data_IF_201396732088
#
_entry.id   IF_201396732088
#
_cell.length_a   1.000
_cell.length_b   1.000
_cell.length_c   1.000
_cell.angle_alpha   90.00
_cell.angle_beta   90.00
_cell.angle_gamma   90.00
#
_symmetry.space_group_name_H-M   'P 1'
#
loop_
_entity.id
_entity.type
_entity.pdbx_description
1 polymer ?
#
# COMPACT_ATOMS: atom_id res chain seq x y z
N UNK A 1 -46.78 15.21 19.17
CA UNK A 1 -46.24 14.52 19.36
C UNK A 1 -45.09 15.45 18.27
N UNK A 2 -44.78 15.99 17.44
CA UNK A 2 -44.21 16.68 16.61
C UNK A 2 -42.65 16.82 17.71
N UNK A 3 -42.66 17.03 18.53
CA UNK A 3 -41.02 16.87 18.77
C UNK A 3 -40.33 15.72 19.24
N UNK A 4 -40.95 14.52 19.16
CA UNK A 4 -40.82 13.31 19.02
C UNK A 4 -40.00 12.50 18.00
N UNK A 5 -40.94 13.45 16.73
CA UNK A 5 -40.12 13.27 15.51
C UNK A 5 -39.00 13.61 14.97
N UNK A 6 -38.84 14.81 15.58
CA UNK A 6 -38.00 15.75 15.11
C UNK A 6 -36.57 15.49 15.68
N UNK A 7 -36.60 14.95 17.00
CA UNK A 7 -35.35 14.02 17.81
C UNK A 7 -35.12 12.56 17.46
N UNK A 8 -36.19 12.09 16.66
CA UNK A 8 -35.43 10.68 16.20
C UNK A 8 -35.17 10.91 14.95
N UNK A 9 -35.32 11.81 13.93
CA UNK A 9 -34.63 12.29 12.69
C UNK A 9 -32.92 12.88 12.85
N UNK A 10 -32.77 14.15 14.44
CA UNK A 10 -31.51 14.40 14.56
C UNK A 10 -30.71 13.33 15.27
N UNK A 11 -30.97 12.40 16.35
CA UNK A 11 -30.41 11.68 16.40
C UNK A 11 -29.82 10.21 14.83
N UNK A 12 -30.78 10.35 14.62
CA UNK A 12 -30.28 9.53 13.14
C UNK A 12 -29.38 9.94 12.27
N UNK A 13 -29.23 11.65 11.99
CA UNK A 13 -28.21 12.21 10.92
C UNK A 13 -26.81 12.86 11.79
N UNK A 14 -26.83 12.52 13.72
CA UNK A 14 -25.32 12.21 13.99
C UNK A 14 -25.25 10.98 14.43
N UNK A 15 -25.77 9.64 14.05
CA UNK A 15 -25.60 8.64 13.79
C UNK A 15 -25.05 8.08 12.37
N UNK A 16 -25.29 8.78 11.62
CA UNK A 16 -25.00 8.87 10.04
C UNK A 16 -23.61 9.97 9.72
N UNK A 17 -23.51 11.14 10.14
CA UNK A 17 -22.12 11.83 10.71
C UNK A 17 -21.30 11.16 11.54
N UNK A 18 -21.67 10.35 12.39
CA UNK A 18 -20.56 9.25 13.07
C UNK A 18 -20.07 8.44 12.09
N UNK A 19 -20.63 7.32 11.61
CA UNK A 19 -20.53 6.28 10.42
C UNK A 19 -19.80 7.04 9.34
N UNK A 20 -20.00 8.40 8.97
CA UNK A 20 -19.50 8.69 7.58
C UNK A 20 -17.87 9.50 7.93
N UNK A 21 -17.47 9.44 9.35
CA UNK A 21 -16.57 10.44 10.09
C UNK A 21 -15.62 9.20 10.16
N UNK A 22 -15.80 7.77 10.61
CA UNK A 22 -15.26 6.73 10.72
C UNK A 22 -15.09 5.85 9.48
N UNK A 23 -16.10 6.04 8.71
CA UNK A 23 -15.54 5.58 6.99
C UNK A 23 -14.51 6.27 6.14
N UNK A 24 -14.65 7.30 6.42
CA UNK A 24 -13.92 8.35 5.87
C UNK A 24 -12.46 8.38 6.78
N UNK A 25 -12.10 7.91 8.03
CA UNK A 25 -11.02 7.44 8.49
C UNK A 25 -10.21 6.65 8.15
N UNK A 26 -11.47 5.14 7.76
CA UNK A 26 -10.93 3.85 7.03
C UNK A 26 -10.13 3.89 5.90
N UNK A 27 -10.41 4.51 5.28
CA UNK A 27 -10.74 4.80 3.57
C UNK A 27 -9.23 5.62 3.27
N UNK A 28 -9.00 6.53 4.20
CA UNK A 28 -7.59 7.32 4.72
C UNK A 28 -6.74 6.13 4.85
N UNK A 29 -6.46 5.76 6.00
CA UNK A 29 -6.05 4.57 6.45
C UNK A 29 -5.09 3.41 5.57
N UNK A 30 -6.42 3.03 4.94
CA UNK A 30 -6.08 2.27 3.33
C UNK A 30 -5.32 2.86 2.50
N UNK A 31 -5.86 3.91 1.92
CA UNK A 31 -5.23 4.42 1.14
C UNK A 31 -3.54 5.07 1.33
N UNK A 32 -3.18 5.27 2.26
CA UNK A 32 -1.98 5.52 3.07
C UNK A 32 -1.09 4.19 3.27
N UNK A 33 -1.76 3.15 3.91
CA UNK A 33 -1.31 2.02 3.51
C UNK A 33 -0.70 1.49 2.40
N UNK A 34 -1.47 1.59 1.43
CA UNK A 34 -1.46 1.54 0.09
C UNK A 34 -0.21 2.23 -0.87
N UNK A 35 -0.53 3.50 -0.39
CA UNK A 35 1.06 4.33 -0.94
C UNK A 35 2.22 3.73 0.12
N UNK A 36 2.49 3.63 0.73
CA UNK A 36 3.25 3.07 1.83
C UNK A 36 4.07 1.80 0.90
N UNK A 37 3.11 0.40 0.70
CA UNK A 37 3.33 -0.32 0.23
C UNK A 37 4.32 -0.09 -1.05
N UNK A 38 2.94 0.90 -2.12
CA UNK A 38 3.67 0.87 -3.10
C UNK A 38 4.93 1.52 -3.19
N UNK A 39 5.33 2.49 -2.52
CA UNK A 39 6.55 3.47 -2.01
C UNK A 39 7.79 2.39 -1.88
N UNK A 40 7.66 1.39 -0.90
CA UNK A 40 8.50 0.09 -0.32
C UNK A 40 8.92 -1.01 -1.39
N UNK A 41 7.91 -0.86 -2.27
CA UNK A 41 8.59 -1.90 -3.46
C UNK A 41 9.98 -1.93 -4.05
N UNK A 42 10.42 -3.31 -3.80
CA UNK A 42 11.83 -2.86 -4.43
C UNK A 42 11.32 -3.23 -5.47
N UNK A 43 12.46 -1.75 -6.21
CA UNK A 43 12.85 -1.02 -7.33
C UNK A 43 14.36 -1.56 -7.75
N UNK A 44 14.29 -1.78 -9.13
CA UNK A 44 15.63 -2.85 -9.88
C UNK A 44 17.01 -1.11 -9.58
N UNK A 45 17.84 -1.61 -9.27
CA UNK A 45 18.57 -0.97 -8.55
C UNK A 45 18.99 -0.55 -7.64
N UNK A 46 17.70 -1.02 -6.68
CA UNK A 46 18.08 -1.07 -4.73
C UNK A 46 18.75 -2.14 -4.24
N UNK A 47 19.52 -2.09 -3.48
CA UNK A 47 20.27 -3.25 -2.42
C UNK A 47 19.26 -3.97 -2.50
N UNK A 48 20.55 -5.31 -2.24
CA UNK A 48 19.56 -6.23 -1.68
C UNK A 48 20.29 -7.21 -0.63
N UNK A 49 20.09 -7.86 0.33
CA UNK A 49 20.26 -8.39 1.75
C UNK A 49 20.63 -9.89 1.28
N UNK A 50 19.70 -10.56 0.50
CA UNK A 50 19.47 -12.46 -0.27
C UNK A 50 19.98 -12.55 -1.38
N UNK A 51 20.88 -12.71 -1.77
CA UNK A 51 21.10 -13.47 -3.41
C UNK A 51 19.82 -14.48 -3.72
N UNK A 52 19.67 -14.47 -4.74
CA UNK A 52 18.76 -15.75 -5.69
C UNK A 52 17.13 -15.63 -4.89
N UNK A 53 16.84 -14.49 -4.60
CA UNK A 53 15.51 -13.65 -4.46
C UNK A 53 14.62 -13.40 -5.33
N UNK A 54 13.53 -13.88 -5.60
CA UNK A 54 12.64 -13.23 -6.39
C UNK A 54 11.36 -12.52 -5.64
N UNK A 55 11.05 -10.67 -6.63
CA UNK A 55 9.84 -11.00 -5.89
C UNK A 55 9.25 -9.63 -7.23
N UNK A 56 8.48 -8.99 -6.48
CA UNK A 56 7.44 -8.51 -8.00
C UNK A 56 7.58 -6.65 -7.47
N UNK A 57 7.98 -6.03 -8.91
CA UNK A 57 8.24 -4.65 -8.52
C UNK A 57 6.93 -4.00 -8.30
N UNK A 58 6.78 -2.47 -8.62
CA UNK A 58 5.50 -2.09 -8.46
C UNK A 58 4.90 -2.25 -10.12
N UNK A 59 5.81 -1.91 -10.79
CA UNK A 59 5.44 -2.49 -12.48
C UNK A 59 4.73 -3.64 -12.65
N UNK A 60 4.62 -4.63 -11.54
CA UNK A 60 4.15 -6.13 -11.83
C UNK A 60 5.50 -6.80 -12.50
N UNK A 61 6.22 -6.55 -12.78
CA UNK A 61 7.94 -7.36 -13.49
C UNK A 61 8.69 -8.25 -12.14
N UNK A 62 8.83 -9.15 -12.52
CA UNK A 62 9.47 -10.06 -11.85
C UNK A 62 10.87 -9.62 -11.57
N UNK A 63 11.25 -9.06 -10.37
CA UNK A 63 12.59 -8.62 -10.15
C UNK A 63 13.60 -9.86 -9.26
N UNK A 64 14.91 -10.42 -9.90
CA UNK A 64 15.92 -10.85 -9.07
C UNK A 64 16.54 -10.10 -8.50
N UNK A 65 17.50 -10.73 -7.34
CA UNK A 65 18.62 -9.93 -6.65
C UNK A 65 19.74 -10.91 -7.01
N UNK A 66 20.47 -10.53 -7.52
CA UNK A 66 22.05 -11.10 -7.97
C UNK A 66 22.97 -9.90 -8.22
N UNK A 67 23.84 -10.29 -7.84
CA UNK A 67 25.09 -9.59 -8.22
C UNK A 67 25.56 -8.44 -9.00
N UNK A 68 25.71 -7.12 -8.89
CA UNK A 68 25.35 -6.29 -10.33
C UNK A 68 26.82 -6.39 -11.02
N UNK A 69 26.82 -6.69 -12.32
CA UNK A 69 27.84 -6.69 -13.10
C UNK A 69 29.19 -5.37 -12.52
N UNK A 70 28.34 -4.54 -12.09
CA UNK A 70 29.55 -3.60 -11.82
C UNK A 70 30.66 -3.68 -10.14
N UNK A 71 30.33 -4.71 -9.71
CA UNK A 71 30.95 -5.31 -8.43
C UNK A 71 30.21 -6.38 -7.99
N UNK A 72 31.13 -7.20 -7.61
CA UNK A 72 30.71 -8.38 -7.21
C UNK A 72 30.36 -8.86 -5.76
N UNK A 73 30.41 -7.69 -5.10
CA UNK A 73 30.30 -7.67 -3.53
C UNK A 73 28.57 -7.09 -3.39
N UNK A 74 28.12 -6.50 -4.56
CA UNK A 74 26.97 -5.92 -4.03
C UNK A 74 26.25 -6.32 -5.02
N UNK A 75 24.93 -6.85 -3.66
CA UNK A 75 23.49 -7.56 -4.36
C UNK A 75 22.66 -6.53 -4.68
N UNK A 76 22.00 -6.63 -6.05
CA UNK A 76 21.24 -5.43 -6.37
C UNK A 76 19.80 -6.34 -6.67
N UNK A 77 18.65 -5.96 -6.87
CA UNK A 77 17.53 -6.14 -7.94
C UNK A 77 17.47 -5.75 -9.46
N UNK A 78 17.21 -6.52 -10.15
CA UNK A 78 17.48 -6.46 -11.47
C UNK A 78 16.46 -7.16 -12.06
N UNK A 79 15.77 -6.93 -13.46
CA UNK A 79 14.50 -6.98 -13.99
C UNK A 79 15.09 -8.80 -14.40
N UNK A 80 14.00 -9.86 -13.91
CA UNK A 80 14.74 -11.22 -14.23
C UNK A 80 14.03 -11.20 -15.86
N UNK A 81 14.81 -11.68 -16.91
CA UNK A 81 14.49 -12.20 -18.05
C UNK A 81 13.18 -12.58 -18.07
N UNK A 82 12.48 -12.19 -19.13
CA UNK A 82 10.64 -13.16 -19.18
C UNK A 82 11.16 -14.43 -20.01
N UNK A 83 11.56 -15.52 -19.33
CA UNK A 83 11.40 -16.91 -20.14
C UNK A 83 10.11 -17.14 -20.71
#
# INVERSE_FOLDING_TARGET
MRIVAEQKTADKKVGYVRLAIVTAVIAGLIVLGLCLISANRPAAGHPCSMRNVTTKDATGHTVSCDRTTASARDLVWQVAPAS
#
